data_IF_416932905549
#
_entry.id   IF_416932905549
#
_cell.length_a   1.000
_cell.length_b   1.000
_cell.length_c   1.000
_cell.angle_alpha   90.00
_cell.angle_beta   90.00
_cell.angle_gamma   90.00
#
_symmetry.space_group_name_H-M   'P 1'
#
loop_
_entity.id
_entity.type
_entity.pdbx_description
1 polymer ?
#
# COMPACT_ATOMS: atom_id res chain seq x y z
N UNK A 1 8.90 -0.69 -49.40
CA UNK A 1 8.26 -1.60 -48.48
C UNK A 1 8.51 -2.10 -47.09
N UNK A 2 8.84 -0.16 -46.36
CA UNK A 2 9.15 0.31 -44.98
C UNK A 2 8.24 0.42 -44.06
N UNK A 3 6.88 0.35 -44.04
CA UNK A 3 5.64 -0.05 -43.26
C UNK A 3 6.09 -0.53 -42.79
N UNK A 4 5.97 -1.99 -42.42
CA UNK A 4 6.07 -2.86 -41.75
C UNK A 4 7.35 -3.10 -40.42
N UNK A 5 8.35 -2.39 -40.94
CA UNK A 5 9.37 -2.41 -39.94
C UNK A 5 8.87 -1.04 -39.21
N UNK A 6 8.83 0.11 -39.76
CA UNK A 6 8.46 1.47 -38.83
C UNK A 6 7.32 1.03 -37.84
N UNK A 7 6.32 0.41 -38.32
CA UNK A 7 5.39 0.02 -37.33
C UNK A 7 5.97 -1.32 -36.42
N UNK A 8 6.85 -2.12 -36.40
CA UNK A 8 7.43 -3.15 -35.31
C UNK A 8 8.44 -2.34 -34.63
N UNK A 9 9.50 -1.33 -35.07
CA UNK A 9 9.81 -0.38 -33.84
C UNK A 9 9.09 0.41 -33.41
N UNK A 10 8.33 1.13 -33.87
CA UNK A 10 6.92 2.08 -32.89
C UNK A 10 6.36 1.09 -31.83
N UNK A 11 5.77 0.00 -32.35
CA UNK A 11 5.47 -1.08 -31.38
C UNK A 11 6.61 -1.43 -30.13
N UNK A 12 7.76 -1.49 -30.67
CA UNK A 12 8.94 -1.80 -29.12
C UNK A 12 8.90 -0.83 -28.72
N UNK A 13 9.16 0.68 -29.12
CA UNK A 13 8.76 1.86 -28.59
C UNK A 13 7.68 1.73 -27.51
N UNK A 14 6.81 1.71 -27.62
CA UNK A 14 5.32 2.33 -26.93
C UNK A 14 5.33 0.99 -25.58
N UNK A 15 5.89 -0.39 -26.14
CA UNK A 15 6.16 -1.46 -24.62
C UNK A 15 7.02 -1.21 -24.18
N UNK A 16 8.03 -0.52 -24.57
CA UNK A 16 9.45 0.05 -23.81
C UNK A 16 9.17 1.25 -22.50
N UNK A 17 8.28 2.24 -23.23
CA UNK A 17 7.61 3.17 -22.61
C UNK A 17 6.48 2.56 -21.54
N UNK A 18 5.86 1.97 -21.88
CA UNK A 18 4.85 1.20 -21.09
C UNK A 18 5.66 0.43 -19.91
N UNK A 19 6.06 -0.49 -20.28
CA UNK A 19 6.88 -0.57 -19.22
C UNK A 19 7.42 -0.19 -18.55
N UNK A 20 8.43 1.17 -18.62
CA UNK A 20 9.54 1.90 -17.82
C UNK A 20 8.00 2.75 -17.19
N UNK A 21 6.84 3.09 -17.42
CA UNK A 21 5.87 3.34 -16.68
C UNK A 21 5.30 2.44 -15.68
N UNK A 22 5.20 1.19 -15.89
CA UNK A 22 4.79 0.33 -15.05
C UNK A 22 5.75 -0.05 -13.83
N UNK A 23 7.24 0.39 -14.45
CA UNK A 23 8.18 0.13 -13.65
C UNK A 23 7.83 1.43 -11.80
N UNK A 24 7.80 2.28 -12.59
CA UNK A 24 7.99 3.60 -12.34
C UNK A 24 6.30 3.55 -11.35
N UNK A 25 5.33 2.92 -11.45
CA UNK A 25 4.10 2.77 -10.59
C UNK A 25 4.12 1.82 -9.48
N UNK A 26 5.20 1.01 -9.82
CA UNK A 26 5.45 -0.11 -9.17
C UNK A 26 6.36 0.34 -7.79
N UNK A 27 7.62 0.91 -8.15
CA UNK A 27 8.77 1.79 -7.31
C UNK A 27 7.73 2.64 -6.16
N UNK A 28 6.76 3.51 -7.06
CA UNK A 28 5.99 4.54 -5.90
C UNK A 28 5.40 3.69 -5.26
N UNK A 29 4.75 2.36 -5.44
CA UNK A 29 3.52 1.90 -4.20
C UNK A 29 4.57 1.33 -3.66
N UNK A 30 5.57 0.43 -3.80
CA UNK A 30 6.70 -0.20 -3.44
C UNK A 30 6.94 0.67 -2.28
N UNK A 31 7.07 2.12 -2.08
CA UNK A 31 7.76 2.87 -1.36
C UNK A 31 6.70 3.24 -0.73
N UNK A 32 5.44 3.88 -1.20
CA UNK A 32 4.26 4.06 -0.49
C UNK A 32 4.08 2.82 0.48
N UNK A 33 3.95 1.65 0.41
CA UNK A 33 3.59 -0.06 1.42
C UNK A 33 4.76 0.25 2.56
N UNK A 34 5.70 0.50 2.27
CA UNK A 34 6.82 0.15 3.45
C UNK A 34 6.82 1.51 4.34
N UNK A 35 6.36 2.73 3.92
CA UNK A 35 6.20 3.95 4.61
C UNK A 35 4.79 3.53 5.50
N UNK A 36 3.48 3.08 4.97
CA UNK A 36 2.83 2.79 5.68
C UNK A 36 2.90 1.56 6.83
N UNK A 37 3.73 0.71 6.21
CA UNK A 37 4.56 -0.89 7.48
C UNK A 37 5.17 -0.26 8.72
N UNK A 38 5.96 0.71 8.24
CA UNK A 38 6.55 1.90 9.00
C UNK A 38 5.65 2.35 9.80
N UNK A 39 4.86 3.45 9.43
CA UNK A 39 3.95 3.73 10.36
C UNK A 39 3.19 3.33 11.38
N UNK A 40 2.60 1.82 10.69
CA UNK A 40 1.91 0.85 11.38
C UNK A 40 2.45 0.61 12.61
N UNK A 41 3.43 0.17 12.67
CA UNK A 41 4.86 -0.15 13.34
C UNK A 41 5.09 0.41 14.31
N UNK A 42 5.24 2.26 14.80
CA UNK A 42 5.50 3.58 15.10
C UNK A 42 3.91 3.58 16.23
N UNK A 43 2.99 3.64 15.75
CA UNK A 43 1.75 3.59 16.03
C UNK A 43 1.43 2.57 17.40
N UNK A 44 2.11 1.24 16.44
CA UNK A 44 1.52 0.07 17.69
C UNK A 44 2.02 0.20 18.80
N UNK A 45 3.93 0.81 19.09
CA UNK A 45 4.27 0.74 19.78
C UNK A 45 4.12 2.10 20.76
N UNK A 46 3.44 3.26 19.96
CA UNK A 46 3.38 4.30 20.90
C UNK A 46 2.00 3.73 21.50
N UNK A 47 1.08 3.24 21.01
CA UNK A 47 -0.23 2.63 21.86
C UNK A 47 0.29 1.52 22.94
N UNK A 48 1.28 1.02 23.20
CA UNK A 48 1.70 -0.36 24.22
C UNK A 48 2.48 0.72 24.69
N UNK A 49 3.00 1.76 24.23
CA UNK A 49 4.08 2.46 25.75
C UNK A 49 2.93 3.01 26.66
N UNK A 50 2.11 3.95 26.12
CA UNK A 50 1.15 4.76 26.37
C UNK A 50 0.22 3.52 27.32
N UNK A 51 0.11 2.39 26.72
CA UNK A 51 -0.69 1.71 27.72
C UNK A 51 -0.03 1.22 29.08
N UNK A 52 0.94 0.80 28.64
CA UNK A 52 2.04 0.23 30.10
C UNK A 52 2.05 1.52 31.12
N UNK A 53 2.72 2.68 30.59
CA UNK A 53 2.20 3.89 31.49
C UNK A 53 1.49 4.24 31.99
N UNK A 54 -0.12 3.90 31.36
CA UNK A 54 -1.37 3.99 32.10
C UNK A 54 -1.44 2.79 33.11
N UNK A 55 -0.80 1.53 32.79
CA UNK A 55 -1.43 0.54 34.09
C UNK A 55 -0.64 0.57 35.49
N UNK A 56 0.83 1.03 34.86
CA UNK A 56 1.87 1.34 36.01
C UNK A 56 1.23 2.35 37.31
N UNK A 57 0.08 3.26 36.06
CA UNK A 57 -0.31 4.47 36.99
C UNK A 57 -1.58 4.10 38.03
N UNK A 58 -1.67 2.88 37.91
CA UNK A 58 -3.50 2.46 38.67
C UNK A 58 -3.03 1.64 39.76
N UNK A 59 -3.90 1.91 40.66
CA UNK A 59 -3.52 1.01 41.88
C UNK A 59 -4.80 -0.77 42.09
N UNK A 60 -5.59 -0.77 41.28
CA UNK A 60 -6.80 -1.33 41.22
C UNK A 60 -6.73 -1.83 40.37
N UNK A 61 -7.87 -3.05 39.69
CA UNK A 61 -7.59 -4.42 38.90
C UNK A 61 -9.00 -3.83 38.37
N UNK A 62 -9.82 -3.39 38.32
CA UNK A 62 -11.03 -2.35 37.85
C UNK A 62 -10.33 -1.41 36.73
N UNK A 63 -9.49 -0.46 37.18
CA UNK A 63 -8.88 -0.04 36.27
C UNK A 63 -7.96 -0.15 35.39
N UNK A 64 -7.06 -0.79 35.84
CA UNK A 64 -6.44 -2.05 34.71
C UNK A 64 -7.25 -2.64 33.97
N UNK A 65 -8.54 -3.21 34.22
CA UNK A 65 -8.95 -4.00 32.91
C UNK A 65 -9.93 -3.03 32.44
N UNK A 66 -10.26 -1.94 32.28
CA UNK A 66 -10.72 -0.58 31.72
C UNK A 66 -9.51 -0.11 30.49
N UNK A 67 -8.29 0.29 31.32
CA UNK A 67 -7.26 0.38 30.19
C UNK A 67 -6.97 -0.81 29.46
N UNK A 68 -6.79 -1.69 30.03
CA UNK A 68 -6.54 -3.40 28.72
C UNK A 68 -7.49 -3.70 27.83
N UNK A 69 -9.03 -3.02 28.44
CA UNK A 69 -10.26 -3.10 27.03
C UNK A 69 -10.13 -1.84 25.99
N UNK A 70 -9.66 -1.03 27.00
CA UNK A 70 -9.33 0.48 26.08
C UNK A 70 -8.54 -0.05 25.12
N UNK A 71 -7.65 -0.83 25.30
CA UNK A 71 -6.14 -1.28 24.40
C UNK A 71 -6.56 -2.00 23.60
N UNK A 72 -7.36 -3.41 23.96
CA UNK A 72 -7.38 -4.14 22.91
C UNK A 72 -8.43 -3.31 21.67
N UNK A 73 -9.55 -3.08 22.23
CA UNK A 73 -10.26 -2.10 21.30
C UNK A 73 -9.60 -1.42 20.02
N UNK A 74 -8.62 -0.38 20.99
CA UNK A 74 -7.64 0.58 20.00
C UNK A 74 -6.52 -0.13 18.93
N UNK A 75 -6.25 -1.49 19.56
CA UNK A 75 -5.47 -2.42 18.67
C UNK A 75 -6.43 -2.88 17.71
N UNK A 76 -7.75 -3.46 17.67
CA UNK A 76 -8.57 -3.96 16.87
C UNK A 76 -8.78 -2.56 15.86
N UNK A 77 -8.97 -1.45 16.18
CA UNK A 77 -9.56 -0.40 15.25
C UNK A 77 -8.02 0.00 14.19
N UNK A 78 -7.31 -0.07 14.98
CA UNK A 78 -5.92 0.47 14.35
C UNK A 78 -5.68 -1.00 13.10
N UNK A 79 -5.79 -2.23 13.31
CA UNK A 79 -5.64 -2.92 12.89
C UNK A 79 -6.30 -3.22 11.45
N UNK A 80 -7.91 -2.86 12.04
CA UNK A 80 -8.42 -2.67 10.29
C UNK A 80 -8.12 -1.53 9.78
N UNK A 81 -7.84 -0.37 9.95
CA UNK A 81 -7.73 0.73 9.60
C UNK A 81 -6.13 0.06 8.21
N UNK A 82 -5.19 -0.37 9.30
CA UNK A 82 -4.01 -0.42 8.83
C UNK A 82 -4.41 -1.76 7.31
N UNK A 83 -5.47 -2.72 7.53
CA UNK A 83 -5.79 -3.78 6.56
C UNK A 83 -6.18 -2.90 5.65
N UNK A 84 -7.25 -1.90 5.50
CA UNK A 84 -7.99 -1.47 4.21
C UNK A 84 -7.16 -0.39 3.82
N UNK A 85 -6.00 -0.29 4.24
CA UNK A 85 -5.18 0.82 3.92
C UNK A 85 -4.03 -0.27 2.97
N UNK A 86 -3.84 -1.32 3.43
CA UNK A 86 -3.17 -2.30 2.80
C UNK A 86 -3.19 -2.70 1.56
N UNK A 87 -5.12 -2.78 1.63
CA UNK A 87 -5.90 -3.59 0.56
C UNK A 87 -6.07 -2.49 -0.23
N UNK A 88 -6.03 -0.89 -0.52
CA UNK A 88 -5.89 -0.07 -1.32
C UNK A 88 -4.55 0.11 -1.81
N UNK A 89 -3.65 0.29 -1.37
CA UNK A 89 -1.89 -0.10 -2.34
C UNK A 89 -2.05 -0.78 -2.85
N UNK A 90 -2.22 -2.30 -2.72
CA UNK A 90 -2.05 -3.12 -3.55
C UNK A 90 -3.11 -3.72 -4.78
N UNK A 91 -4.18 -2.67 -4.06
CA UNK A 91 -5.00 -2.58 -5.43
C UNK A 91 -4.97 -1.61 -6.45
N UNK A 92 -4.18 -0.54 -5.70
CA UNK A 92 -3.50 0.60 -6.84
C UNK A 92 -2.37 0.28 -7.31
N UNK A 93 -1.67 -0.62 -6.71
CA UNK A 93 -0.46 -1.23 -7.61
C UNK A 93 -0.46 -2.02 -9.12
N UNK A 94 -1.47 -3.00 -8.77
CA UNK A 94 -1.99 -3.82 -9.55
C UNK A 94 -2.76 -2.47 -10.76
N UNK A 95 -3.53 -1.92 -10.40
CA UNK A 95 -4.34 -0.95 -11.13
C UNK A 95 -2.83 -0.06 -12.37
N UNK A 96 -2.53 0.70 -11.34
CA UNK A 96 -1.56 1.40 -11.87
C UNK A 96 0.09 0.81 -12.71
N UNK A 97 -0.14 -0.82 -12.42
CA UNK A 97 0.97 -1.48 -13.17
C UNK A 97 0.41 -1.52 -14.65
N UNK A 98 -1.09 -1.97 -14.52
CA UNK A 98 -1.90 -2.53 -15.85
C UNK A 98 -2.38 -1.30 -16.94
N UNK A 99 -2.00 0.07 -16.09
CA UNK A 99 -2.78 0.99 -17.28
C UNK A 99 -1.99 1.06 -18.16
N UNK A 100 -0.71 1.12 -18.24
CA UNK A 100 -0.02 1.73 -19.32
C UNK A 100 0.03 0.58 -20.73
N UNK A 101 -0.48 -0.71 -20.28
CA UNK A 101 -0.40 -1.13 -21.40
C UNK A 101 -2.55 -1.66 -22.08
N UNK A 102 -3.12 -1.06 -21.26
CA UNK A 102 -4.52 -0.82 -21.82
C UNK A 102 -4.31 0.12 -23.17
N UNK A 103 -3.67 1.25 -23.26
CA UNK A 103 -3.68 1.84 -24.42
C UNK A 103 -3.07 1.09 -25.74
N UNK A 104 -2.07 0.04 -25.45
CA UNK A 104 -0.93 -0.46 -25.93
C UNK A 104 -2.27 -2.19 -26.96
N UNK A 105 -3.07 -2.35 -25.96
CA UNK A 105 -3.98 -3.74 -26.13
C UNK A 105 -5.25 -3.04 -27.01
N UNK A 106 -5.26 -1.53 -27.10
CA UNK A 106 -6.53 -0.93 -27.79
C UNK A 106 -6.08 -0.48 -29.55
N UNK A 107 -4.63 -0.35 -29.67
CA UNK A 107 -4.00 0.16 -30.63
C UNK A 107 -3.47 -1.44 -31.57
N UNK A 108 -3.46 -2.64 -30.66
CA UNK A 108 -3.57 -3.65 -31.54
C UNK A 108 -5.14 -4.35 -32.49
N UNK A 109 -6.48 -4.03 -31.83
CA UNK A 109 -7.26 -4.82 -32.10
C UNK A 109 -7.82 -3.47 -33.00
N UNK A 110 -7.50 -2.63 -33.37
CA UNK A 110 -7.60 -1.27 -34.90
C UNK A 110 -7.11 -2.05 -35.89
#
# INVERSE_FOLDING_TARGET
MLQPFTQIQKLGQDNLDATMKALGAFSSTSQAIATEAAEFARKSFEHTSSTVEKLLGVQTLDKAVEIQTAYVKGAYDNLVSQSTKMGSLYSNLATETMKPYEGLLSKTAA
#
